data_IF_075786526922
#
_entry.id   IF_075786526922
#
_cell.length_a   1.000
_cell.length_b   1.000
_cell.length_c   1.000
_cell.angle_alpha   90.00
_cell.angle_beta   90.00
_cell.angle_gamma   90.00
#
_symmetry.space_group_name_H-M   'P 1'
#
loop_
_entity.id
_entity.type
_entity.pdbx_description
1 polymer ?
#
# COMPACT_ATOMS: atom_id res chain seq x y z
N UNK A 1 -3.47 0.37 -1.04
CA UNK A 1 -3.03 1.43 -2.15
C UNK A 1 -1.58 1.24 -2.92
N UNK A 2 -0.87 1.73 -2.25
CA UNK A 2 0.75 1.96 -2.65
C UNK A 2 1.38 0.52 -2.60
N UNK A 3 1.25 -0.16 -1.39
CA UNK A 3 2.05 -1.46 -0.60
C UNK A 3 1.51 -2.17 -1.97
N UNK A 4 0.47 -2.35 -2.58
CA UNK A 4 0.15 -3.25 -3.75
C UNK A 4 0.66 -3.19 -5.03
N UNK A 5 0.87 -1.96 -5.06
CA UNK A 5 1.45 -1.57 -6.45
C UNK A 5 2.88 -2.30 -6.55
N UNK A 6 3.45 -1.29 -4.98
CA UNK A 6 5.21 -1.80 -5.19
C UNK A 6 5.53 -2.83 -4.62
N UNK A 7 4.69 -3.68 -4.62
CA UNK A 7 4.89 -5.12 -3.98
C UNK A 7 5.10 -6.08 -5.45
N UNK A 8 3.96 -5.48 -6.60
CA UNK A 8 3.83 -6.31 -7.20
C UNK A 8 5.37 -5.82 -8.56
N UNK A 9 5.76 -4.84 -8.29
CA UNK A 9 6.94 -4.26 -8.99
C UNK A 9 8.44 -4.76 -8.39
N UNK A 10 8.15 -4.89 -7.09
CA UNK A 10 9.42 -5.80 -6.16
C UNK A 10 9.37 -7.67 -6.47
N UNK A 11 8.62 -8.11 -6.36
CA UNK A 11 8.31 -9.43 -6.91
C UNK A 11 8.38 -9.96 -8.69
N UNK A 12 8.29 -8.54 -9.12
CA UNK A 12 8.59 -8.67 -10.87
C UNK A 12 10.25 -8.78 -10.99
N UNK A 13 10.85 -7.89 -10.17
CA UNK A 13 12.35 -7.90 -10.00
C UNK A 13 12.81 -9.10 -9.15
N UNK A 14 12.46 -9.76 -7.99
CA UNK A 14 12.53 -10.59 -7.26
C UNK A 14 11.68 -11.89 -7.04
N UNK A 15 11.52 -12.71 -7.98
CA UNK A 15 10.78 -14.15 -8.06
C UNK A 15 10.44 -14.70 -6.85
N UNK A 16 11.88 -15.22 -6.78
CA UNK A 16 12.43 -16.19 -5.22
C UNK A 16 12.25 -16.02 -4.16
N UNK A 17 11.60 -14.40 -3.71
CA UNK A 17 11.69 -13.55 -2.54
C UNK A 17 9.82 -13.87 -2.06
N UNK A 18 9.98 -14.32 -1.07
CA UNK A 18 8.16 -14.11 -0.26
C UNK A 18 7.43 -13.27 -0.06
N UNK A 19 6.67 -13.08 -0.15
CA UNK A 19 5.70 -11.88 -0.10
C UNK A 19 5.42 -11.23 1.47
N UNK A 20 6.01 -12.28 2.23
CA UNK A 20 6.01 -11.40 3.67
C UNK A 20 7.49 -10.88 3.74
N UNK A 21 8.69 -11.15 2.87
CA UNK A 21 9.91 -10.44 3.11
C UNK A 21 9.81 -9.44 2.60
N UNK A 22 8.63 -9.16 1.19
CA UNK A 22 8.67 -8.19 0.20
C UNK A 22 7.54 -7.68 1.04
N UNK A 23 6.96 -7.31 2.04
CA UNK A 23 6.15 -6.75 2.99
C UNK A 23 6.95 -5.55 3.97
N UNK A 24 7.94 -6.71 4.36
CA UNK A 24 8.65 -6.18 5.65
C UNK A 24 9.80 -4.75 4.54
N UNK A 25 10.21 -4.92 3.27
CA UNK A 25 10.86 -4.04 2.78
C UNK A 25 9.67 -2.94 2.42
N UNK A 26 9.20 -3.19 2.16
CA UNK A 26 7.88 -2.12 1.84
C UNK A 26 7.40 -1.25 2.91
N UNK A 27 7.44 -1.78 3.93
CA UNK A 27 6.88 -0.55 5.18
C UNK A 27 8.43 0.00 5.80
N UNK A 28 9.42 -0.14 5.55
CA UNK A 28 10.59 0.75 5.20
C UNK A 28 10.52 1.60 4.47
N UNK A 29 10.72 1.28 3.20
CA UNK A 29 10.22 2.52 1.98
C UNK A 29 8.99 3.32 2.40
N UNK A 30 7.79 3.01 2.50
CA UNK A 30 6.94 3.32 3.08
C UNK A 30 7.22 4.77 3.88
N UNK A 31 7.80 4.85 5.22
CA UNK A 31 8.75 5.37 6.64
C UNK A 31 9.26 6.28 5.74
N UNK A 32 10.21 5.82 4.36
CA UNK A 32 11.20 6.71 3.81
C UNK A 32 10.86 7.88 2.81
N UNK A 33 9.24 7.33 2.61
CA UNK A 33 8.75 8.46 1.46
C UNK A 33 8.88 9.86 2.09
N UNK A 34 8.51 10.93 1.20
CA UNK A 34 8.07 11.96 2.02
C UNK A 34 6.64 12.15 1.96
N UNK A 35 6.57 13.55 2.74
CA UNK A 35 5.11 13.09 2.69
C UNK A 35 4.47 13.83 1.46
N UNK A 36 5.07 14.42 0.56
CA UNK A 36 3.83 14.79 -0.80
C UNK A 36 4.23 13.23 -1.32
N UNK A 37 4.86 12.43 -1.02
CA UNK A 37 4.83 11.29 -2.28
C UNK A 37 3.67 10.15 -1.60
N UNK A 38 3.65 10.34 -0.33
CA UNK A 38 2.85 9.65 0.49
C UNK A 38 1.38 10.01 0.10
N UNK A 39 1.25 11.46 0.49
CA UNK A 39 -0.63 12.08 0.45
C UNK A 39 -1.15 11.78 -0.54
N UNK A 40 -1.02 11.09 -2.14
CA UNK A 40 -2.16 10.77 -2.99
C UNK A 40 -2.56 9.40 -2.35
N UNK A 41 -1.78 8.70 -1.93
CA UNK A 41 -2.03 7.25 -1.36
C UNK A 41 -2.90 6.88 -0.22
N UNK A 42 -2.24 8.16 1.01
CA UNK A 42 -3.20 8.50 2.10
C UNK A 42 -4.50 8.63 1.42
N UNK A 43 -4.67 9.85 0.70
CA UNK A 43 -5.93 10.76 0.14
C UNK A 43 -7.14 9.38 -0.44
N UNK A 44 -6.17 8.42 -1.69
CA UNK A 44 -7.21 7.40 -1.88
C UNK A 44 -7.48 6.56 -0.51
N UNK A 45 -6.57 6.21 0.07
CA UNK A 45 -6.98 5.15 1.12
C UNK A 45 -8.24 5.20 2.17
N UNK A 46 -8.25 7.25 1.83
CA UNK A 46 -9.31 7.42 3.01
C UNK A 46 -10.42 7.41 2.00
N UNK A 47 -10.28 7.61 0.81
CA UNK A 47 -11.99 7.77 -0.28
C UNK A 47 -12.18 6.24 -0.60
N UNK A 48 -11.32 5.14 -0.46
CA UNK A 48 -11.73 4.05 -0.15
C UNK A 48 -12.33 3.35 0.91
N UNK A 49 -11.79 3.55 1.91
CA UNK A 49 -12.81 3.82 3.30
C UNK A 49 -13.72 4.66 3.74
N UNK A 50 -13.49 5.50 2.85
CA UNK A 50 -15.17 6.20 3.20
C UNK A 50 -16.14 5.80 2.33
N UNK A 51 -15.79 4.69 0.82
CA UNK A 51 -16.79 4.70 0.49
C UNK A 51 -17.26 2.95 0.87
N UNK A 52 -16.01 2.69 1.54
CA UNK A 52 -16.28 0.73 1.97
C UNK A 52 -17.38 1.31 3.22
N UNK A 53 -17.57 2.03 3.91
CA UNK A 53 -18.22 2.54 5.20
C UNK A 53 -19.63 3.12 5.06
N UNK A 54 -19.65 3.48 3.73
CA UNK A 54 -21.36 3.47 3.00
C UNK A 54 -21.91 2.57 2.59
N UNK A 55 -20.76 1.73 1.87
CA UNK A 55 -21.78 0.24 1.13
C UNK A 55 -21.53 -0.88 2.30
N UNK A 56 -21.06 -0.74 3.50
CA UNK A 56 -21.11 -1.63 4.16
C UNK A 56 -21.49 -0.95 5.85
N UNK A 57 -22.63 0.01 5.78
CA UNK A 57 -22.79 0.44 7.27
C UNK A 57 -22.70 -0.65 8.21
N UNK A 58 -22.33 -1.30 8.03
CA UNK A 58 -23.38 -2.70 9.46
C UNK A 58 -22.07 -3.63 9.91
N UNK A 59 -20.82 -3.36 9.32
CA UNK A 59 -19.44 -3.31 9.62
C UNK A 59 -19.11 -3.04 10.57
#
# INVERSE_FOLDING_TARGET
VWAQSARRKLADQYPDLHNAELSKTLGKLWRMLSETDKHPYIKESERLRMIHKKQHPEY
#
